data_IF_946686174113
#
_entry.id   IF_946686174113
#
_cell.length_a   1.000
_cell.length_b   1.000
_cell.length_c   1.000
_cell.angle_alpha   90.00
_cell.angle_beta   90.00
_cell.angle_gamma   90.00
#
_symmetry.space_group_name_H-M   'P 1'
#
loop_
_entity.id
_entity.type
_entity.pdbx_description
1 polymer ?
#
# COMPACT_ATOMS: atom_id res chain seq x y z
N UNK A 1 -23.49 3.79 -25.93
CA UNK A 1 -22.97 4.63 -25.69
C UNK A 1 -21.44 4.49 -25.28
N UNK A 2 -20.31 4.86 -25.57
CA UNK A 2 -19.02 4.79 -25.80
C UNK A 2 -18.66 4.84 -23.80
N UNK A 3 -18.22 3.70 -23.30
CA UNK A 3 -17.62 4.17 -22.00
C UNK A 3 -16.68 5.11 -21.83
N UNK A 4 -16.98 6.35 -21.16
CA UNK A 4 -15.97 7.30 -20.28
C UNK A 4 -14.72 6.27 -20.81
N UNK A 5 -13.96 7.34 -21.05
CA UNK A 5 -12.28 6.68 -20.95
C UNK A 5 -11.55 6.86 -19.25
N UNK A 6 -11.20 5.58 -18.87
CA UNK A 6 -10.68 5.23 -17.57
C UNK A 6 -9.41 6.40 -17.37
N UNK A 7 -9.53 7.12 -16.48
CA UNK A 7 -8.08 7.55 -16.04
C UNK A 7 -7.39 6.64 -15.85
N UNK A 8 -5.91 7.12 -16.40
CA UNK A 8 -4.65 6.09 -16.32
C UNK A 8 -4.11 6.42 -15.01
N UNK A 9 -3.31 6.08 -13.87
CA UNK A 9 -2.54 6.07 -12.54
C UNK A 9 -1.19 5.02 -12.61
N UNK A 10 -0.67 5.01 -13.61
CA UNK A 10 0.80 3.95 -13.78
C UNK A 10 1.75 4.23 -12.58
N UNK A 11 1.94 3.13 -12.52
CA UNK A 11 3.20 2.82 -11.41
C UNK A 11 4.31 3.61 -12.36
N UNK A 12 4.90 4.24 -11.32
CA UNK A 12 6.01 5.41 -11.50
C UNK A 12 7.12 5.05 -10.81
N UNK A 13 8.45 5.19 -11.21
CA UNK A 13 9.86 5.84 -10.54
C UNK A 13 10.12 6.96 -10.43
N UNK A 14 9.44 8.07 -9.58
CA UNK A 14 9.95 9.37 -9.41
C UNK A 14 11.50 9.87 -9.55
N UNK A 15 12.06 9.19 -8.74
CA UNK A 15 13.52 9.24 -8.07
C UNK A 15 13.79 8.20 -7.52
N UNK A 16 15.35 7.69 -8.33
CA UNK A 16 16.01 6.42 -7.77
C UNK A 16 17.54 6.41 -7.29
N UNK A 17 17.80 6.40 -6.04
CA UNK A 17 19.45 7.03 -5.38
C UNK A 17 20.01 5.55 -4.97
N UNK A 18 21.34 6.02 -4.92
CA UNK A 18 21.84 4.49 -4.36
C UNK A 18 21.03 3.77 -3.01
N UNK A 19 20.53 4.55 -2.00
CA UNK A 19 20.19 4.25 -1.08
C UNK A 19 18.84 3.48 -1.11
N UNK A 20 18.36 3.21 -2.40
CA UNK A 20 17.45 2.01 -2.68
C UNK A 20 18.16 0.85 -3.17
N UNK A 21 18.53 -0.49 -2.74
CA UNK A 21 19.58 -1.58 -3.10
C UNK A 21 18.68 -2.82 -3.80
N UNK A 22 17.05 -2.29 -3.49
CA UNK A 22 16.19 -3.73 -3.81
C UNK A 22 15.45 -4.39 -2.66
N UNK A 23 14.68 -4.98 -3.05
CA UNK A 23 13.73 -5.72 -1.84
C UNK A 23 14.95 -6.68 -0.85
N UNK A 24 15.99 -7.46 -1.98
CA UNK A 24 16.65 -8.28 -1.04
C UNK A 24 17.30 -7.67 -0.96
N UNK A 25 17.81 -6.54 -0.38
CA UNK A 25 18.55 -5.97 0.84
C UNK A 25 18.23 -5.56 1.81
N UNK A 26 16.87 -5.51 1.98
CA UNK A 26 16.12 -4.80 3.11
C UNK A 26 15.68 -5.57 4.29
N UNK A 27 15.56 -5.02 5.17
CA UNK A 27 15.60 -5.26 7.04
C UNK A 27 14.65 -5.12 7.80
N UNK A 28 13.95 -3.77 6.80
CA UNK A 28 13.04 -2.71 7.88
C UNK A 28 11.71 -2.33 6.77
N UNK A 29 10.66 -3.04 6.64
CA UNK A 29 9.26 -2.65 6.08
C UNK A 29 8.69 -1.72 6.94
N UNK A 30 8.36 -0.52 7.03
CA UNK A 30 7.52 0.47 7.73
C UNK A 30 6.16 0.62 7.01
N UNK A 31 5.14 0.84 7.51
CA UNK A 31 3.71 0.67 6.73
C UNK A 31 2.88 1.51 7.10
N UNK A 32 2.31 2.56 6.86
CA UNK A 32 1.59 3.61 7.14
C UNK A 32 0.22 2.99 6.25
N UNK A 33 -0.62 2.49 6.86
CA UNK A 33 -1.34 2.10 6.07
C UNK A 33 -3.07 2.08 6.53
N UNK A 34 -3.93 1.37 6.08
CA UNK A 34 -5.55 1.58 6.42
C UNK A 34 -5.73 -0.61 6.27
N UNK A 35 -7.03 -0.65 6.76
CA UNK A 35 -7.64 -2.03 6.67
C UNK A 35 -6.50 -3.11 5.29
N UNK A 36 -6.25 -2.14 4.24
CA UNK A 36 -5.32 -2.92 3.24
C UNK A 36 -4.06 -3.21 3.54
N UNK A 37 -3.96 -3.23 4.62
CA UNK A 37 -2.45 -3.33 4.48
C UNK A 37 -2.04 -3.85 6.58
N UNK A 38 -3.48 -3.50 7.31
CA UNK A 38 -3.47 -3.93 8.90
C UNK A 38 -2.98 -5.78 8.67
N UNK A 39 -2.29 -5.99 9.75
CA UNK A 39 -1.93 -7.29 10.07
C UNK A 39 -2.57 -7.57 11.26
N UNK A 40 -2.90 -6.67 12.12
CA UNK A 40 -3.54 -7.03 13.73
C UNK A 40 -2.47 -6.50 14.97
N UNK A 41 -1.43 -5.67 14.55
CA UNK A 41 -0.61 -5.22 15.03
C UNK A 41 -1.44 -3.97 16.30
N UNK A 42 -1.19 -4.23 17.49
CA UNK A 42 -1.32 -2.88 18.58
C UNK A 42 -0.33 -2.76 19.41
N UNK A 43 -0.42 -1.63 20.16
CA UNK A 43 1.01 -1.49 21.25
C UNK A 43 1.41 -2.61 22.33
N UNK A 44 0.31 -3.62 21.88
CA UNK A 44 0.92 -4.97 23.63
C UNK A 44 1.02 -5.69 22.27
N UNK A 45 1.48 -5.68 21.02
CA UNK A 45 1.86 -6.95 20.08
C UNK A 45 3.41 -6.76 20.51
N UNK A 46 4.08 -8.13 20.11
CA UNK A 46 5.55 -8.49 20.13
C UNK A 46 6.16 -7.50 19.39
N UNK A 47 7.70 -6.66 19.70
CA UNK A 47 8.62 -6.05 18.67
C UNK A 47 8.65 -7.07 17.72
N UNK A 48 8.64 -6.74 16.25
CA UNK A 48 9.37 -7.38 15.13
C UNK A 48 10.31 -7.91 15.29
N UNK A 49 10.77 -9.11 14.72
CA UNK A 49 12.27 -9.74 14.90
C UNK A 49 12.57 -10.62 13.54
N UNK A 50 13.72 -11.40 13.71
CA UNK A 50 14.12 -12.24 12.28
C UNK A 50 13.21 -13.61 12.12
N UNK A 51 12.95 -13.87 13.49
CA UNK A 51 12.15 -14.99 13.43
C UNK A 51 10.68 -15.14 13.49
N UNK A 52 10.23 -14.13 14.17
CA UNK A 52 8.88 -13.06 13.94
C UNK A 52 9.12 -12.06 13.47
N UNK A 53 9.05 -12.08 12.16
CA UNK A 53 8.76 -10.56 11.75
C UNK A 53 7.44 -10.02 11.37
N UNK A 54 6.47 -10.17 11.93
CA UNK A 54 5.23 -9.86 11.73
C UNK A 54 5.07 -9.02 13.24
N UNK A 55 5.71 -9.19 14.37
CA UNK A 55 5.31 -9.47 15.90
C UNK A 55 4.35 -10.02 16.45
N UNK A 56 3.38 -10.68 15.07
CA UNK A 56 2.04 -11.35 15.51
C UNK A 56 1.85 -12.82 15.33
N UNK A 57 1.43 -13.72 15.25
CA UNK A 57 0.97 -14.78 15.19
C UNK A 57 0.63 -14.72 13.81
N UNK A 58 1.51 -15.54 12.35
CA UNK A 58 1.80 -15.49 10.65
C UNK A 58 -0.26 -16.63 10.54
N UNK A 59 -1.33 -15.56 10.07
CA UNK A 59 -0.68 -14.82 9.05
C UNK A 59 -1.26 -13.32 9.77
N UNK A 60 -1.64 -13.01 10.55
CA UNK A 60 -1.97 -11.80 11.47
C UNK A 60 -3.59 -11.92 11.25
N UNK A 61 -4.25 -10.86 12.02
CA UNK A 61 -5.79 -10.59 11.49
C UNK A 61 -5.57 -9.57 10.73
N UNK A 62 -6.17 -10.39 9.56
CA UNK A 62 -6.23 -9.47 8.27
C UNK A 62 -7.46 -9.48 7.59
N UNK A 63 -8.17 -8.31 6.77
CA UNK A 63 -9.47 -8.54 5.74
C UNK A 63 -9.43 -9.23 4.82
N UNK A 64 -8.37 -10.72 4.76
CA UNK A 64 -9.02 -11.61 3.58
C UNK A 64 -8.85 -12.89 4.31
N UNK A 65 -10.22 -12.51 4.99
CA UNK A 65 -10.75 -14.12 5.23
C UNK A 65 -10.10 -15.17 5.71
N UNK A 66 -9.56 -14.60 6.82
CA UNK A 66 -7.94 -15.90 7.40
C UNK A 66 -6.82 -16.14 6.94
N UNK A 67 -6.54 -15.28 5.33
CA UNK A 67 -5.27 -15.43 4.19
C UNK A 67 -4.46 -14.27 5.11
N UNK A 68 -3.44 -14.58 4.82
CA UNK A 68 -2.32 -13.08 4.41
C UNK A 68 -2.82 -12.33 3.19
N UNK A 69 -2.88 -10.78 3.76
CA UNK A 69 -2.40 -9.94 2.64
C UNK A 69 -0.86 -9.65 2.40
N UNK A 70 -0.91 -8.40 1.62
CA UNK A 70 0.46 -8.11 0.93
C UNK A 70 1.41 -8.14 1.62
N UNK A 71 1.29 -8.17 2.77
CA UNK A 71 2.66 -7.60 4.15
C UNK A 71 2.90 -9.46 4.08
N UNK A 72 1.75 -10.15 4.48
CA UNK A 72 2.23 -11.47 4.68
C UNK A 72 2.83 -12.50 3.32
N UNK A 73 2.58 -11.76 2.29
CA UNK A 73 3.35 -12.48 1.26
C UNK A 73 4.57 -11.86 1.29
N UNK A 74 4.84 -10.83 1.15
CA UNK A 74 6.37 -10.55 1.20
C UNK A 74 6.90 -11.00 2.41
N UNK A 75 6.41 -10.98 3.24
CA UNK A 75 6.89 -11.60 4.51
C UNK A 75 7.48 -13.31 3.96
N UNK A 76 6.14 -13.67 3.73
CA UNK A 76 6.70 -15.54 3.47
C UNK A 76 7.99 -15.40 2.21
N UNK A 77 8.00 -14.47 1.44
CA UNK A 77 8.63 -14.08 -0.18
C UNK A 77 9.85 -13.83 0.56
N UNK A 78 10.78 -12.83 1.24
CA UNK A 78 12.00 -12.20 1.87
C UNK A 78 12.21 -12.66 3.08
N UNK A 79 11.44 -12.63 4.25
CA UNK A 79 11.89 -13.08 5.22
C UNK A 79 13.06 -14.54 5.32
N UNK A 80 12.91 -15.11 4.95
CA UNK A 80 13.32 -16.87 4.54
C UNK A 80 14.78 -16.16 4.19
N UNK A 81 14.99 -15.33 3.47
CA UNK A 81 16.28 -14.98 2.77
C UNK A 81 17.04 -13.56 3.59
N UNK A 82 16.22 -13.08 4.37
CA UNK A 82 16.73 -11.65 5.04
C UNK A 82 16.16 -12.03 6.30
N UNK A 83 16.86 -10.48 7.01
CA UNK A 83 16.54 -10.49 8.34
C UNK A 83 15.64 -9.55 8.23
N UNK A 84 14.50 -9.81 7.79
CA UNK A 84 13.19 -9.09 8.02
C UNK A 84 12.37 -8.46 8.88
N UNK A 85 11.89 -7.43 9.41
CA UNK A 85 11.11 -6.83 10.23
C UNK A 85 10.01 -6.13 9.75
N UNK A 86 8.99 -6.11 10.17
CA UNK A 86 7.50 -5.35 9.48
C UNK A 86 6.77 -4.21 10.71
N UNK A 87 6.95 -3.01 11.01
CA UNK A 87 6.21 -2.09 11.37
C UNK A 87 5.22 -1.55 10.60
N UNK A 88 3.98 -2.06 11.06
CA UNK A 88 2.73 -2.15 10.69
C UNK A 88 2.31 -0.70 11.66
N UNK A 89 1.71 0.64 11.17
CA UNK A 89 0.81 1.40 11.67
C UNK A 89 -0.40 1.36 10.70
N UNK A 90 -0.87 0.73 10.65
CA UNK A 90 -1.97 0.97 9.86
C UNK A 90 -3.42 0.60 11.36
N UNK A 91 -2.77 0.44 12.45
CA UNK A 91 -3.50 0.70 13.83
C UNK A 91 -2.27 1.23 14.42
N UNK A 92 -2.59 2.49 14.95
CA UNK A 92 -0.87 2.73 15.71
C UNK A 92 -0.25 1.88 17.37
N UNK A 93 0.98 2.14 17.43
CA UNK A 93 1.47 1.93 18.53
C UNK A 93 3.27 1.67 18.46
N UNK A 94 3.33 1.11 17.54
CA UNK A 94 5.12 0.74 17.58
C UNK A 94 5.79 1.67 17.64
N UNK A 95 7.65 0.84 17.86
CA UNK A 95 8.68 2.07 17.85
C UNK A 95 9.31 1.10 16.81
N UNK A 96 9.66 1.86 15.59
CA UNK A 96 10.68 1.41 14.71
C UNK A 96 12.31 1.08 15.15
N UNK A 97 12.47 0.13 15.16
CA UNK A 97 14.02 -0.25 15.88
C UNK A 97 15.15 1.11 14.84
N UNK A 98 16.81 0.61 15.03
CA UNK A 98 17.38 1.35 14.51
C UNK A 98 17.63 0.69 12.98
N UNK A 99 16.93 1.31 12.11
CA UNK A 99 17.35 1.08 10.85
C UNK A 99 18.19 1.98 10.11
N UNK A 100 18.88 2.01 8.89
CA UNK A 100 19.31 3.09 8.08
C UNK A 100 18.83 3.31 6.52
N UNK A 101 19.31 4.02 6.19
CA UNK A 101 18.78 4.90 4.54
C UNK A 101 18.45 3.47 3.50
N UNK A 102 19.38 2.47 3.80
CA UNK A 102 19.76 1.24 3.09
C UNK A 102 19.00 0.40 3.13
N UNK A 103 18.75 0.01 4.10
CA UNK A 103 18.07 -1.20 4.78
C UNK A 103 16.00 -1.18 4.86
N UNK A 104 15.85 0.47 5.17
CA UNK A 104 14.12 -0.08 5.48
C UNK A 104 13.84 0.87 3.79
N UNK A 105 12.74 0.50 4.48
CA UNK A 105 11.36 1.04 2.83
C UNK A 105 10.36 1.27 4.25
N UNK A 106 9.79 2.60 3.39
CA UNK A 106 8.79 3.24 4.43
C UNK A 106 7.82 3.44 2.79
N UNK A 107 6.61 2.56 3.43
CA UNK A 107 5.46 2.14 2.44
C UNK A 107 4.15 3.01 2.94
N UNK A 108 3.31 3.38 1.84
CA UNK A 108 2.33 4.15 2.52
C UNK A 108 1.48 4.20 1.53
N UNK A 109 0.15 3.46 2.15
CA UNK A 109 -1.00 3.31 1.45
C UNK A 109 -2.68 3.50 2.28
N UNK A 110 -3.17 4.70 2.31
CA UNK A 110 -4.03 5.00 2.97
C UNK A 110 -4.60 5.84 1.83
N UNK A 111 -6.22 6.14 2.73
CA UNK A 111 -7.11 7.40 1.63
C UNK A 111 -8.22 6.82 1.51
N UNK A 112 -8.01 5.32 1.19
CA UNK A 112 -9.58 4.61 0.67
C UNK A 112 -10.81 5.24 1.41
N UNK A 113 -10.72 4.80 3.19
CA UNK A 113 -11.62 5.55 3.96
C UNK A 113 -12.30 6.98 3.95
N UNK A 114 -11.18 7.98 3.64
CA UNK A 114 -10.81 9.17 3.54
C UNK A 114 -11.82 9.50 1.85
N UNK A 115 -11.46 9.16 1.26
CA UNK A 115 -12.29 9.11 0.09
C UNK A 115 -13.84 8.84 -0.01
N UNK A 116 -14.10 7.58 0.68
CA UNK A 116 -15.33 7.08 0.65
C UNK A 116 -16.07 8.06 1.89
N UNK A 117 -15.24 8.10 2.95
CA UNK A 117 -16.03 8.71 4.05
C UNK A 117 -15.91 10.73 4.96
N UNK A 118 -14.77 10.88 4.44
CA UNK A 118 -13.41 11.96 4.91
C UNK A 118 -13.57 13.01 3.90
N UNK A 119 -12.83 13.81 4.79
CA UNK A 119 -12.51 15.26 3.84
C UNK A 119 -11.94 15.27 2.42
N UNK A 120 -12.07 16.46 1.85
CA UNK A 120 -11.88 16.96 0.00
C UNK A 120 -9.84 16.25 0.11
N UNK A 121 -9.84 15.53 -1.20
CA UNK A 121 -8.45 15.02 -1.46
C UNK A 121 -7.45 15.97 -0.68
N UNK A 122 -7.60 17.16 -1.24
CA UNK A 122 -6.63 18.38 -1.65
C UNK A 122 -6.04 18.41 -0.07
N UNK A 123 -7.00 18.47 0.55
CA UNK A 123 -6.35 19.14 2.19
C UNK A 123 -6.10 17.76 2.50
N UNK A 124 -6.37 16.55 2.32
CA UNK A 124 -5.95 15.27 3.32
C UNK A 124 -4.67 14.80 3.05
N UNK A 125 -4.23 15.07 1.78
CA UNK A 125 -3.15 14.55 0.75
C UNK A 125 -2.20 15.48 1.41
N UNK A 126 -2.41 17.40 1.43
CA UNK A 126 -1.60 17.88 1.66
C UNK A 126 -1.13 17.73 3.69
N UNK A 127 -2.08 17.16 4.39
CA UNK A 127 -1.18 17.03 5.72
C UNK A 127 -0.80 15.82 5.68
N UNK A 128 -1.23 14.73 4.79
CA UNK A 128 -0.19 13.74 4.50
C UNK A 128 1.32 13.68 4.15
N UNK A 129 1.22 14.56 3.02
CA UNK A 129 2.89 14.86 2.73
C UNK A 129 3.63 15.79 4.28
N UNK A 130 2.75 16.45 4.51
CA UNK A 130 3.60 17.26 5.94
C UNK A 130 4.32 16.38 6.68
N UNK A 131 3.49 14.53 7.07
CA UNK A 131 4.05 13.54 8.20
C UNK A 131 5.17 12.85 6.95
N UNK A 132 4.93 12.76 5.87
CA UNK A 132 5.96 12.34 5.44
C UNK A 132 7.10 13.15 5.29
N UNK A 133 7.20 14.28 5.02
CA UNK A 133 8.41 15.39 5.17
C UNK A 133 8.98 14.99 6.76
N UNK A 134 7.80 15.02 8.13
CA UNK A 134 8.35 14.30 9.21
C UNK A 134 9.23 13.18 9.21
N UNK A 135 8.79 12.05 8.02
CA UNK A 135 9.45 10.71 7.99
C UNK A 135 10.47 11.01 7.56
N UNK A 136 11.15 11.56 6.41
CA UNK A 136 12.16 12.05 6.03
C UNK A 136 13.06 12.64 7.08
N UNK A 137 12.54 13.58 7.99
CA UNK A 137 13.69 14.49 8.94
C UNK A 137 14.01 13.47 9.87
N UNK A 138 13.37 12.29 9.99
CA UNK A 138 14.28 11.02 10.91
C UNK A 138 15.06 10.31 10.35
N UNK A 139 14.95 10.71 8.60
CA UNK A 139 16.27 9.59 7.97
C UNK A 139 15.88 8.73 7.38
N UNK A 140 14.32 8.84 7.33
CA UNK A 140 14.02 7.58 6.21
C UNK A 140 14.65 8.06 4.54
N UNK A 141 14.93 7.54 3.64
CA UNK A 141 15.47 7.70 2.11
C UNK A 141 14.73 6.98 0.78
N UNK A 142 13.95 5.58 1.42
CA UNK A 142 13.10 4.70 0.68
C UNK A 142 11.72 4.70 0.66
N UNK A 143 11.05 5.44 -0.33
CA UNK A 143 9.13 5.81 -0.27
C UNK A 143 8.67 5.04 -0.90
N UNK A 144 7.51 4.35 -0.87
CA UNK A 144 6.70 3.97 -1.84
C UNK A 144 5.46 4.56 -1.45
N UNK A 145 4.73 4.72 -2.36
CA UNK A 145 3.88 5.45 -2.04
C UNK A 145 2.58 4.22 -2.70
N UNK A 146 1.00 4.11 -2.54
CA UNK A 146 0.66 3.77 -3.20
C UNK A 146 -1.09 4.11 -3.44
N UNK A 147 -1.30 4.34 -4.75
CA UNK A 147 -2.36 4.95 -5.06
C UNK A 147 -3.61 3.89 -4.85
N UNK A 148 -4.63 4.90 -4.38
CA UNK A 148 -6.20 3.55 -4.65
C UNK A 148 -6.59 3.07 -5.51
N UNK A 149 -7.28 1.78 -5.24
CA UNK A 149 -8.21 0.75 -5.94
C UNK A 149 -9.35 1.55 -6.67
N UNK A 150 -9.79 1.34 -8.14
CA UNK A 150 -10.83 1.64 -8.13
C UNK A 150 -12.40 1.16 -8.07
N UNK A 151 -12.30 1.66 -6.37
CA UNK A 151 -13.32 1.04 -5.42
C UNK A 151 -14.56 1.52 -6.06
N UNK A 152 -14.63 1.98 -6.68
CA UNK A 152 -16.14 2.09 -7.15
C UNK A 152 -16.73 1.01 -8.14
N UNK A 153 -15.54 0.20 -9.06
CA UNK A 153 -15.67 -1.05 -9.29
C UNK A 153 -16.00 -1.91 -8.30
N UNK A 154 -15.98 -2.23 -7.31
CA UNK A 154 -16.45 -3.17 -5.84
C UNK A 154 -17.88 -3.25 -5.93
N UNK A 155 -18.00 -4.60 -5.14
CA UNK A 155 -19.40 -4.22 -4.44
C UNK A 155 -20.36 -3.36 -3.76
N UNK A 156 -19.01 -2.24 -3.25
CA UNK A 156 -19.29 -1.25 -2.22
C UNK A 156 -20.13 -0.16 -3.10
N UNK A 157 -19.49 0.27 -4.54
CA UNK A 157 -20.10 1.61 -5.06
C UNK A 157 -19.83 2.39 -4.92
N UNK A 158 -18.63 2.94 -4.38
CA UNK A 158 -18.20 3.87 -3.77
C UNK A 158 -18.26 5.42 -4.87
N UNK A 159 -18.26 6.61 -4.49
CA UNK A 159 -18.24 7.43 -5.44
C UNK A 159 -16.81 7.78 -6.06
N UNK A 160 -17.04 6.96 -7.28
CA UNK A 160 -15.80 7.27 -8.36
C UNK A 160 -14.80 8.16 -8.22
N UNK A 161 -15.55 9.57 -8.22
CA UNK A 161 -14.62 10.78 -8.61
C UNK A 161 -13.68 10.68 -7.61
N UNK A 162 -14.25 10.79 -7.04
CA UNK A 162 -13.63 10.90 -5.12
C UNK A 162 -12.19 9.77 -5.01
N UNK A 163 -12.42 8.82 -5.86
CA UNK A 163 -11.58 8.00 -5.69
C UNK A 163 -10.04 8.60 -6.99
N UNK A 164 -10.48 9.42 -8.11
CA UNK A 164 -9.73 9.50 -8.67
C UNK A 164 -9.23 11.09 -8.32
N UNK A 165 -9.93 11.60 -7.68
CA UNK A 165 -9.43 13.19 -7.08
C UNK A 165 -8.23 13.07 -5.87
N UNK A 166 -8.34 11.87 -5.25
CA UNK A 166 -7.22 11.22 -4.30
C UNK A 166 -6.01 11.32 -4.97
N UNK A 167 -6.13 10.23 -6.17
CA UNK A 167 -5.27 9.61 -7.07
C UNK A 167 -4.46 10.70 -8.11
N UNK A 168 -5.10 11.73 -7.90
CA UNK A 168 -5.05 13.38 -8.69
C UNK A 168 -3.76 13.82 -8.01
N UNK A 169 -4.54 13.81 -6.61
CA UNK A 169 -3.76 14.73 -5.55
C UNK A 169 -2.69 13.83 -5.01
N UNK A 170 -2.82 13.03 -5.03
CA UNK A 170 -1.59 11.64 -4.49
C UNK A 170 -0.25 12.22 -5.79
N UNK A 171 -0.65 11.84 -7.05
CA UNK A 171 0.34 12.31 -7.68
C UNK A 171 1.58 13.37 -7.93
N UNK A 172 0.74 14.43 -7.64
CA UNK A 172 1.17 15.78 -7.71
C UNK A 172 2.11 15.82 -6.54
N UNK A 173 1.83 15.22 -5.38
CA UNK A 173 1.85 15.24 -4.41
C UNK A 173 3.32 14.28 -3.85
N UNK A 174 3.07 13.38 -4.48
CA UNK A 174 4.51 12.42 -4.83
C UNK A 174 5.53 13.16 -5.78
N UNK A 175 5.09 13.33 -6.97
CA UNK A 175 6.02 14.33 -7.91
C UNK A 175 6.86 15.29 -7.24
N UNK A 176 5.57 16.40 -6.20
CA UNK A 176 6.68 17.85 -5.53
C UNK A 176 7.61 16.78 -4.10
N UNK A 177 6.88 15.58 -3.58
CA UNK A 177 8.00 15.61 -2.45
C UNK A 177 9.49 15.01 -3.01
N UNK A 178 9.70 14.20 -4.13
CA UNK A 178 10.87 13.80 -5.04
C UNK A 178 11.45 14.76 -5.19
N UNK A 179 10.73 16.04 -5.99
CA UNK A 179 11.69 17.13 -6.78
C UNK A 179 12.03 17.76 -5.22
N UNK A 180 11.64 18.14 -3.65
CA UNK A 180 11.88 18.79 -2.85
C UNK A 180 12.93 17.89 -1.78
N UNK A 181 12.96 16.72 -2.15
CA UNK A 181 13.58 15.44 -1.56
C UNK A 181 14.54 14.90 -2.59
N UNK A 182 16.00 15.21 -2.94
CA UNK A 182 16.64 14.98 -4.15
C UNK A 182 17.31 13.34 -3.71
N UNK A 183 17.73 13.86 -2.88
CA UNK A 183 18.53 12.13 -2.12
C UNK A 183 17.28 11.20 -1.67
N UNK A 184 16.17 11.07 -1.98
CA UNK A 184 15.07 10.09 -1.67
C UNK A 184 15.32 9.08 -3.14
N UNK A 185 15.10 7.71 -2.54
CA UNK A 185 13.93 6.97 -3.39
C UNK A 185 12.68 7.55 -3.40
N UNK A 186 11.83 7.31 -4.12
CA UNK A 186 10.40 8.19 -4.84
C UNK A 186 9.53 6.68 -5.88
N UNK A 187 8.94 6.22 -5.26
CA UNK A 187 8.32 4.59 -5.99
C UNK A 187 6.32 5.52 -5.97
N UNK A 188 5.80 5.25 -6.66
CA UNK A 188 4.26 5.53 -6.83
C UNK A 188 4.27 3.89 -7.46
N UNK A 189 3.23 2.86 -6.86
CA UNK A 189 2.79 1.97 -7.58
C UNK A 189 1.30 2.01 -7.17
N UNK A 190 1.16 1.33 -8.66
CA UNK A 190 -0.78 1.52 -8.95
C UNK A 190 -1.44 0.29 -8.88
N UNK A 191 -1.63 0.32 -7.45
CA UNK A 191 -3.05 -0.61 -7.05
C UNK A 191 -4.30 0.05 -8.23
N UNK A 192 -4.42 1.11 -8.76
CA UNK A 192 -5.33 1.15 -10.08
C UNK A 192 -5.19 0.36 -10.82
N UNK A 193 -4.44 0.28 -11.55
CA UNK A 193 -3.74 -0.40 -12.47
C UNK A 193 -4.28 -2.01 -12.59
N UNK A 194 -3.75 -2.18 -11.23
CA UNK A 194 -3.44 -4.17 -11.38
C UNK A 194 -5.20 -4.34 -10.71
N UNK A 195 -5.58 -3.62 -9.91
CA UNK A 195 -7.28 -3.67 -9.39
C UNK A 195 -7.74 -4.33 -11.17
N UNK A 196 -7.43 -2.53 -11.74
CA UNK A 196 -8.42 -2.95 -12.81
C UNK A 196 -8.05 -3.93 -14.24
N UNK A 197 -6.70 -4.45 -14.34
CA UNK A 197 -6.67 -5.19 -14.85
C UNK A 197 -7.20 -6.47 -14.45
N UNK A 198 -7.14 -6.79 -13.13
CA UNK A 198 -8.06 -8.24 -12.63
C UNK A 198 -9.16 -8.08 -12.87
N UNK A 199 -9.91 -7.25 -13.06
CA UNK A 199 -11.05 -6.81 -12.80
C UNK A 199 -11.83 -6.79 -14.58
N UNK A 200 -10.98 -6.47 -15.55
CA UNK A 200 -11.14 -6.45 -16.92
C UNK A 200 -10.65 -7.91 -17.38
N UNK A 201 -9.56 -8.82 -17.04
CA UNK A 201 -9.08 -9.38 -17.55
C UNK A 201 -9.24 -10.93 -16.33
N UNK A 202 -10.47 -11.29 -15.70
CA UNK A 202 -9.97 -12.27 -14.21
C UNK A 202 -9.42 -13.18 -14.86
N UNK A 203 -9.82 -14.08 -15.59
CA UNK A 203 -9.36 -15.18 -16.03
C UNK A 203 -7.87 -15.65 -16.66
N UNK A 204 -7.33 -14.80 -17.10
CA UNK A 204 -6.17 -14.32 -17.74
C UNK A 204 -4.53 -14.80 -15.99
N UNK A 205 -5.84 -14.11 -14.64
CA UNK A 205 -5.38 -14.17 -13.35
C UNK A 205 -5.67 -16.01 -12.39
N UNK A 206 -6.51 -16.37 -13.27
CA UNK A 206 -7.01 -17.81 -12.80
C UNK A 206 -8.33 -17.59 -11.64
N UNK A 207 -8.92 -16.62 -11.97
CA UNK A 207 -10.06 -16.16 -10.77
C UNK A 207 -11.19 -16.86 -12.10
N UNK A 208 -11.97 -17.65 -11.75
CA UNK A 208 -13.35 -18.03 -12.58
C UNK A 208 -14.02 -17.26 -12.09
N UNK A 209 -15.12 -16.89 -13.11
CA UNK A 209 -16.57 -16.95 -12.43
C UNK A 209 -17.96 -17.90 -12.36
N UNK A 210 -17.10 -17.62 -11.34
CA UNK A 210 -18.78 -18.44 -10.53
C UNK A 210 -19.72 -17.33 -10.24
N UNK A 211 -20.69 -17.64 -11.16
CA UNK A 211 -21.72 -16.89 -11.20
C UNK A 211 -22.94 -17.40 -9.52
N UNK A 212 -23.28 -16.61 -8.69
CA UNK A 212 -24.85 -16.25 -8.99
C UNK A 212 -25.12 -15.23 -8.11
N UNK A 213 -26.28 -14.32 -8.69
CA UNK A 213 -27.89 -13.39 -8.14
C UNK A 213 -27.06 -12.18 -7.82
N UNK A 214 -27.65 -10.98 -8.61
CA UNK A 214 -27.59 -9.46 -8.03
C UNK A 214 -26.73 -8.57 -8.54
N UNK A 215 -25.89 -9.20 -9.62
CA UNK A 215 -25.23 -8.42 -10.43
C UNK A 215 -23.59 -7.81 -9.69
N UNK A 216 -23.12 -8.98 -8.89
CA UNK A 216 -21.69 -8.29 -8.48
C UNK A 216 -21.26 -9.97 -8.72
N UNK A 217 -19.76 -9.66 -9.42
CA UNK A 217 -19.13 -10.45 -9.56
C UNK A 217 -18.58 -10.63 -8.35
N UNK A 218 -18.31 -11.83 -8.27
CA UNK A 218 -17.28 -12.53 -7.16
C UNK A 218 -16.02 -13.24 -7.42
N UNK A 219 -14.79 -12.75 -7.04
CA UNK A 219 -13.74 -12.90 -7.77
C UNK A 219 -13.47 -14.25 -6.95
N UNK A 220 -13.28 -15.65 -7.01
CA UNK A 220 -12.84 -16.26 -6.47
C UNK A 220 -11.64 -17.38 -6.98
N UNK A 221 -10.46 -17.40 -6.09
CA UNK A 221 -9.25 -18.11 -6.25
C UNK A 221 -9.22 -19.27 -6.65
N UNK A 222 -9.24 -19.73 -7.92
CA UNK A 222 -8.71 -21.67 -8.40
C UNK A 222 -8.02 -22.57 -7.04
N UNK A 223 -8.29 -23.46 -6.44
CA UNK A 223 -7.93 -23.95 -5.77
C UNK A 223 -6.64 -24.73 -6.14
#
# INVERSE_FOLDING_TARGET
MSAEPQPEFPSKVLQKTPTWRGLDSLKFLVIFGDSYSAVGYDFSSSTPTAEDPLGVEFPGDTYTEGGPNWVGHLVRTFAPKNDWRVYDYAVGGARAGYWTAEDSLFVTWVGINDSAWGPEAAETVEKLFTLQDTVHAYGARNFLFINIPPIDRSPARGQRQRYIDWNTELEKAVASFAAKHPECTVLLFSSWDVFNSFLDDPEVYGFVHEYIANGVVELLSSQ
#
